data_IF_418174181702
#
_entry.id   IF_418174181702
#
_cell.length_a   1.000
_cell.length_b   1.000
_cell.length_c   1.000
_cell.angle_alpha   90.00
_cell.angle_beta   90.00
_cell.angle_gamma   90.00
#
_symmetry.space_group_name_H-M   'P 1'
#
loop_
_entity.id
_entity.type
_entity.pdbx_description
1 polymer ?
#
# COMPACT_ATOMS: atom_id res chain seq x y z
N UNK A 1 -74.58 13.38 72.24
CA UNK A 1 -76.19 14.43 71.84
C UNK A 1 -76.47 14.33 70.11
N UNK A 2 -77.73 14.29 70.13
CA UNK A 2 -77.94 14.64 68.77
C UNK A 2 -77.67 14.82 67.15
N UNK A 3 -76.98 14.05 66.27
CA UNK A 3 -76.96 13.80 65.02
C UNK A 3 -78.32 14.71 64.57
N UNK A 4 -78.27 15.73 63.74
CA UNK A 4 -79.38 16.28 63.19
C UNK A 4 -79.09 16.16 61.51
N UNK A 5 -80.31 15.27 61.26
CA UNK A 5 -80.64 14.59 59.77
C UNK A 5 -80.65 16.15 59.39
N UNK A 6 -79.70 16.86 58.35
CA UNK A 6 -80.41 17.78 57.63
C UNK A 6 -80.94 16.52 56.07
N UNK A 7 -82.50 17.56 56.19
CA UNK A 7 -82.60 16.84 54.97
C UNK A 7 -82.38 17.69 53.78
N UNK A 8 -82.32 17.10 53.02
CA UNK A 8 -81.27 17.58 51.52
C UNK A 8 -82.56 18.02 50.96
N UNK A 9 -83.15 20.03 51.11
CA UNK A 9 -83.86 20.26 50.19
C UNK A 9 -83.52 20.83 49.13
N UNK A 10 -83.45 20.14 47.83
CA UNK A 10 -83.08 20.48 46.54
C UNK A 10 -83.86 21.53 46.03
N UNK A 11 -83.75 22.49 45.95
CA UNK A 11 -84.30 23.88 44.81
C UNK A 11 -83.98 23.87 43.64
N UNK A 12 -84.33 23.18 42.36
CA UNK A 12 -84.20 23.50 41.11
C UNK A 12 -84.18 25.18 40.42
N UNK A 13 -83.90 25.10 39.94
CA UNK A 13 -83.71 26.57 39.05
C UNK A 13 -83.17 26.12 37.73
N UNK A 14 -84.05 27.14 36.69
CA UNK A 14 -83.80 26.83 35.28
C UNK A 14 -82.10 28.37 35.03
N UNK A 15 -81.37 27.66 34.86
CA UNK A 15 -79.91 28.60 34.56
C UNK A 15 -80.30 29.26 32.88
N UNK A 16 -79.50 30.27 32.61
CA UNK A 16 -79.19 30.41 31.38
C UNK A 16 -78.71 29.55 30.55
N UNK A 17 -79.07 29.17 29.46
CA UNK A 17 -78.39 28.06 28.69
C UNK A 17 -76.87 27.88 28.48
N UNK A 18 -76.44 29.14 28.37
CA UNK A 18 -74.92 29.79 28.23
C UNK A 18 -73.95 29.22 29.25
N UNK A 19 -74.24 29.43 30.84
CA UNK A 19 -73.95 29.19 32.04
C UNK A 19 -74.16 27.40 32.26
N UNK A 20 -75.47 26.79 31.46
CA UNK A 20 -75.55 25.46 31.69
C UNK A 20 -74.44 24.80 30.84
N UNK A 21 -74.37 24.89 29.97
CA UNK A 21 -73.44 24.46 28.83
C UNK A 21 -71.86 24.79 29.28
N UNK A 22 -71.52 26.03 30.16
CA UNK A 22 -70.37 25.73 30.19
C UNK A 22 -70.08 25.22 31.38
N UNK A 23 -70.93 25.17 32.43
CA UNK A 23 -70.95 24.18 33.93
C UNK A 23 -70.63 22.93 33.20
N UNK A 24 -71.40 22.47 32.25
CA UNK A 24 -71.49 20.90 31.66
C UNK A 24 -69.56 20.29 31.30
N UNK A 25 -68.94 21.94 30.52
CA UNK A 25 -67.41 21.64 29.59
C UNK A 25 -66.85 21.68 30.99
N UNK A 26 -67.03 22.35 32.19
CA UNK A 26 -65.90 22.62 33.06
C UNK A 26 -65.93 21.03 33.87
N UNK A 27 -67.00 20.67 34.22
CA UNK A 27 -67.25 19.08 34.83
C UNK A 27 -66.92 18.32 33.82
N UNK A 28 -66.94 17.81 32.91
CA UNK A 28 -66.03 17.29 31.97
C UNK A 28 -64.57 17.26 32.25
N UNK A 29 -64.49 18.54 32.15
CA UNK A 29 -62.71 18.94 31.88
C UNK A 29 -62.07 18.61 33.50
N UNK A 30 -62.36 18.48 34.71
CA UNK A 30 -62.46 18.12 35.99
C UNK A 30 -62.72 16.66 36.19
N UNK A 31 -63.03 16.10 35.54
CA UNK A 31 -63.65 14.50 35.80
C UNK A 31 -64.64 14.93 36.81
N UNK A 32 -65.65 15.65 37.39
CA UNK A 32 -66.07 15.99 38.63
C UNK A 32 -67.56 15.94 38.24
N UNK A 33 -68.68 15.58 38.86
CA UNK A 33 -70.04 15.86 38.57
C UNK A 33 -70.41 17.41 38.63
N UNK A 34 -71.71 18.25 37.59
CA UNK A 34 -71.74 19.11 37.21
C UNK A 34 -72.43 19.65 38.78
N UNK A 35 -72.79 18.73 39.86
CA UNK A 35 -73.43 19.08 40.90
C UNK A 35 -72.03 19.88 41.36
N UNK A 36 -70.95 19.04 41.88
CA UNK A 36 -69.78 19.37 42.40
C UNK A 36 -69.04 20.40 42.03
N UNK A 37 -69.29 21.01 40.65
CA UNK A 37 -68.36 22.20 40.21
C UNK A 37 -69.37 23.57 40.26
N UNK A 38 -70.82 23.05 40.61
CA UNK A 38 -71.60 24.32 40.79
C UNK A 38 -71.30 24.45 42.26
N UNK A 39 -71.70 23.53 42.98
CA UNK A 39 -71.30 23.67 44.19
C UNK A 39 -70.09 24.39 44.81
N UNK A 40 -68.95 23.79 44.08
CA UNK A 40 -68.05 24.41 44.27
C UNK A 40 -67.55 26.29 44.00
N UNK A 41 -68.32 26.92 42.63
CA UNK A 41 -68.37 27.80 42.29
C UNK A 41 -68.94 28.68 43.24
N UNK A 42 -70.69 27.52 43.52
CA UNK A 42 -71.46 28.84 44.61
C UNK A 42 -70.56 28.92 46.36
N UNK A 43 -69.67 27.61 46.43
CA UNK A 43 -68.79 28.29 47.74
C UNK A 43 -68.18 29.54 47.80
N UNK A 44 -67.16 29.65 46.36
CA UNK A 44 -66.49 30.39 45.87
C UNK A 44 -66.98 32.11 45.83
N UNK A 45 -68.21 31.66 45.18
CA UNK A 45 -68.91 32.99 44.68
C UNK A 45 -69.10 33.47 46.20
N UNK A 46 -69.79 32.69 47.43
CA UNK A 46 -70.38 33.10 48.36
C UNK A 46 -69.32 33.61 48.86
N UNK A 47 -68.18 33.04 49.28
CA UNK A 47 -66.88 33.20 49.92
C UNK A 47 -66.39 35.09 49.40
N UNK A 48 -66.06 34.76 48.32
CA UNK A 48 -66.29 36.19 47.67
C UNK A 48 -67.28 37.57 47.73
N UNK A 49 -68.62 36.99 48.09
CA UNK A 49 -69.60 38.16 48.12
C UNK A 49 -70.11 38.52 49.64
N UNK A 50 -69.98 37.63 50.50
CA UNK A 50 -69.20 38.17 51.82
C UNK A 50 -68.07 38.58 52.44
N UNK A 51 -67.35 38.51 51.57
CA UNK A 51 -66.14 38.93 52.00
C UNK A 51 -65.43 38.23 52.79
N UNK A 52 -65.91 36.55 53.10
CA UNK A 52 -65.29 35.95 53.99
C UNK A 52 -64.01 35.65 53.52
N UNK A 53 -62.94 35.69 53.33
CA UNK A 53 -61.28 35.90 53.15
C UNK A 53 -60.87 34.61 53.41
N UNK A 54 -62.18 33.84 53.48
CA UNK A 54 -61.47 32.41 54.23
C UNK A 54 -61.73 31.15 53.57
N UNK A 55 -62.11 31.05 52.24
CA UNK A 55 -61.71 29.69 51.25
C UNK A 55 -59.94 30.40 51.03
N UNK A 56 -59.03 30.21 52.11
CA UNK A 56 -57.75 30.68 52.43
C UNK A 56 -57.20 28.96 51.47
N UNK A 57 -56.09 29.49 50.50
CA UNK A 57 -55.55 28.25 49.82
C UNK A 57 -55.60 27.09 50.74
N UNK A 58 -55.60 27.06 51.92
CA UNK A 58 -55.43 25.90 52.85
C UNK A 58 -56.72 25.05 52.80
N UNK A 59 -57.72 25.25 52.13
CA UNK A 59 -58.72 24.82 51.96
C UNK A 59 -59.29 23.65 50.53
N UNK A 60 -58.17 25.08 49.49
CA UNK A 60 -58.21 23.81 48.61
C UNK A 60 -57.07 23.24 48.45
N UNK A 61 -55.79 23.32 48.86
CA UNK A 61 -55.02 22.56 48.87
C UNK A 61 -54.90 22.04 50.52
N UNK A 62 -54.80 20.85 51.24
CA UNK A 62 -55.44 20.53 52.86
C UNK A 62 -54.23 21.53 53.14
N UNK A 63 -54.73 21.91 54.51
CA UNK A 63 -53.55 22.30 55.42
C UNK A 63 -52.37 21.36 55.35
N UNK A 64 -52.79 20.18 55.63
CA UNK A 64 -51.90 19.10 56.05
C UNK A 64 -50.91 18.64 55.04
N UNK A 65 -51.39 19.05 53.63
CA UNK A 65 -50.06 18.95 52.91
C UNK A 65 -49.28 19.75 52.84
N UNK A 66 -49.82 20.93 52.63
CA UNK A 66 -49.16 22.17 53.26
C UNK A 66 -48.39 22.31 54.14
N UNK A 67 -48.31 22.03 55.41
CA UNK A 67 -47.15 21.63 56.51
C UNK A 67 -46.64 20.03 56.23
N UNK A 68 -46.48 19.13 55.27
CA UNK A 68 -46.00 18.02 54.73
C UNK A 68 -45.05 18.53 53.77
N UNK A 69 -45.65 19.44 52.92
CA UNK A 69 -44.50 19.64 52.17
C UNK A 69 -43.50 20.61 52.68
N UNK A 70 -43.88 21.84 53.64
CA UNK A 70 -43.44 22.49 54.41
C UNK A 70 -42.21 21.68 55.23
N UNK A 71 -42.45 20.56 55.97
CA UNK A 71 -41.62 19.44 56.94
C UNK A 71 -40.60 18.73 55.74
N UNK A 72 -41.23 18.45 54.55
CA UNK A 72 -40.33 17.72 53.48
C UNK A 72 -39.14 18.83 53.74
N UNK A 73 -39.79 19.96 53.18
CA UNK A 73 -38.55 21.15 52.13
C UNK A 73 -37.43 21.00 53.29
N UNK A 74 -38.36 21.44 54.77
CA UNK A 74 -37.26 21.44 55.77
C UNK A 74 -36.29 20.14 56.26
N UNK A 75 -36.98 19.04 56.08
CA UNK A 75 -35.72 17.95 55.81
C UNK A 75 -34.95 17.78 54.81
N UNK A 76 -35.10 18.06 53.69
CA UNK A 76 -34.41 18.32 52.39
C UNK A 76 -33.24 19.01 52.85
N UNK A 77 -33.68 20.72 52.98
CA UNK A 77 -32.41 21.59 53.43
C UNK A 77 -31.74 21.43 54.84
N UNK A 78 -32.00 20.15 55.33
CA UNK A 78 -31.03 20.07 56.79
C UNK A 78 -30.32 19.04 56.18
N UNK A 79 -31.06 18.06 55.08
CA UNK A 79 -30.00 17.06 54.65
C UNK A 79 -28.72 17.45 54.24
N UNK A 80 -29.10 18.71 52.89
CA UNK A 80 -28.48 19.30 52.33
C UNK A 80 -27.27 20.13 52.86
N UNK A 81 -27.61 20.47 53.91
CA UNK A 81 -26.20 20.92 55.11
C UNK A 81 -25.67 20.13 55.54
N UNK A 82 -26.07 19.08 56.19
CA UNK A 82 -25.39 17.75 56.61
C UNK A 82 -24.53 17.73 55.43
N UNK A 83 -24.58 17.10 54.26
CA UNK A 83 -23.97 16.79 52.91
C UNK A 83 -23.07 17.92 52.61
N UNK A 84 -23.16 19.08 52.37
CA UNK A 84 -21.92 19.75 52.50
C UNK A 84 -20.91 19.99 53.66
N UNK A 85 -21.69 19.86 54.71
CA UNK A 85 -20.57 20.03 55.75
C UNK A 85 -19.38 18.72 55.95
N UNK A 86 -20.31 17.45 55.31
CA UNK A 86 -19.35 16.26 54.98
C UNK A 86 -18.42 16.89 53.89
N UNK A 87 -19.04 17.00 53.06
CA UNK A 87 -17.85 17.18 51.98
C UNK A 87 -16.92 18.34 52.08
N UNK A 88 -17.25 19.73 52.88
CA UNK A 88 -16.48 20.17 53.49
C UNK A 88 -14.96 19.51 54.06
N UNK A 89 -15.71 19.02 55.14
CA UNK A 89 -14.81 18.19 55.93
C UNK A 89 -13.85 17.11 55.15
N UNK A 90 -14.65 16.64 54.36
CA UNK A 90 -13.59 15.68 53.66
C UNK A 90 -12.64 16.29 52.64
N UNK A 91 -13.04 17.64 52.10
CA UNK A 91 -12.15 18.45 50.94
C UNK A 91 -11.18 18.87 51.91
N UNK A 92 -11.40 19.22 52.92
CA UNK A 92 -10.19 19.84 54.43
C UNK A 92 -9.34 18.48 54.70
N UNK A 93 -9.92 17.77 54.84
CA UNK A 93 -9.11 15.91 55.09
C UNK A 93 -8.09 16.31 53.89
N UNK A 94 -8.41 15.66 52.87
CA UNK A 94 -7.75 15.81 51.63
C UNK A 94 -6.50 16.29 51.78
N UNK A 95 -7.24 17.54 51.23
CA UNK A 95 -6.15 18.63 51.45
C UNK A 95 -4.91 19.44 52.82
N UNK A 96 -5.58 18.42 54.03
CA UNK A 96 -4.10 18.19 54.94
C UNK A 96 -3.72 16.48 54.53
N UNK A 97 -3.91 15.92 53.79
CA UNK A 97 -3.22 14.99 53.69
C UNK A 97 -2.20 14.84 52.66
N UNK A 98 -2.80 16.02 51.93
CA UNK A 98 -1.88 15.98 50.65
C UNK A 98 -0.59 17.05 50.49
N UNK A 99 -1.24 17.84 51.60
CA UNK A 99 -0.72 18.66 52.25
C UNK A 99 0.79 18.37 53.29
N UNK A 100 0.28 17.34 53.84
CA UNK A 100 1.23 16.29 54.80
C UNK A 100 2.25 15.18 54.04
N UNK A 101 1.75 15.38 53.16
CA UNK A 101 2.04 14.25 51.68
C UNK A 101 3.14 14.78 50.97
N UNK A 102 3.38 16.08 50.71
CA UNK A 102 3.65 17.09 49.71
C UNK A 102 3.54 18.77 49.80
N UNK A 103 4.80 19.45 50.57
CA UNK A 103 4.58 20.49 51.35
C UNK A 103 4.84 21.78 50.08
N UNK A 104 4.25 23.05 50.32
CA UNK A 104 4.00 23.53 48.92
C UNK A 104 5.23 24.18 48.36
N UNK A 105 6.54 23.44 48.92
CA UNK A 105 7.83 24.00 48.26
C UNK A 105 8.58 22.83 48.07
N UNK A 106 7.95 21.72 48.26
CA UNK A 106 8.81 20.58 48.20
C UNK A 106 9.28 20.41 46.31
N UNK A 107 10.72 20.24 46.59
CA UNK A 107 11.16 19.93 45.25
C UNK A 107 11.00 19.03 44.44
N UNK A 108 10.23 18.51 43.31
CA UNK A 108 9.91 17.55 42.63
C UNK A 108 11.72 17.19 41.99
N UNK A 109 12.50 16.28 42.43
CA UNK A 109 13.88 15.94 41.66
C UNK A 109 13.03 15.53 40.27
N UNK A 110 13.83 16.93 39.12
CA UNK A 110 13.22 17.11 37.90
C UNK A 110 13.77 15.41 37.26
N UNK A 111 12.79 14.90 36.15
CA UNK A 111 13.31 14.01 34.95
C UNK A 111 14.93 14.54 35.15
N UNK A 112 15.58 13.60 34.85
CA UNK A 112 17.31 13.89 33.92
C UNK A 112 17.90 14.96 34.16
N UNK A 113 18.51 15.20 34.51
CA UNK A 113 19.60 16.36 35.16
C UNK A 113 19.59 17.14 33.65
N UNK A 114 19.89 18.75 33.53
CA UNK A 114 20.25 19.55 32.75
C UNK A 114 21.75 18.12 32.48
N UNK A 115 22.18 17.90 33.01
CA UNK A 115 23.83 17.56 32.93
C UNK A 115 23.85 16.48 32.11
N UNK A 116 22.94 15.38 32.63
CA UNK A 116 22.64 14.65 31.82
C UNK A 116 21.78 14.47 30.66
N UNK A 117 21.16 15.68 30.58
CA UNK A 117 20.49 15.75 29.06
C UNK A 117 21.46 16.27 28.05
N UNK A 118 22.39 17.42 28.46
CA UNK A 118 23.53 17.07 27.62
C UNK A 118 24.39 16.46 26.84
N UNK A 119 24.85 15.46 28.06
CA UNK A 119 25.60 14.00 27.82
C UNK A 119 25.08 13.34 26.96
N UNK A 120 23.55 13.25 26.96
CA UNK A 120 22.58 12.66 25.70
C UNK A 120 23.09 12.97 24.30
N UNK A 121 23.22 14.62 24.50
CA UNK A 121 23.14 15.25 23.18
C UNK A 121 24.49 15.33 22.48
N UNK A 122 25.59 15.15 23.51
CA UNK A 122 26.76 15.12 22.97
C UNK A 122 27.23 13.51 22.48
N UNK A 123 26.27 12.42 23.29
CA UNK A 123 26.48 11.43 22.55
C UNK A 123 25.97 11.50 21.59
N UNK A 124 24.66 11.81 20.84
CA UNK A 124 23.99 11.55 19.77
C UNK A 124 24.66 12.62 18.44
N UNK A 125 25.23 13.92 18.83
CA UNK A 125 25.95 14.03 18.31
C UNK A 125 27.56 13.36 17.50
N UNK A 126 27.88 12.47 18.32
CA UNK A 126 29.07 12.30 18.10
C UNK A 126 28.93 10.63 17.67
N UNK A 127 27.51 10.11 17.72
CA UNK A 127 26.86 8.95 17.19
C UNK A 127 26.67 9.28 15.62
N UNK A 128 26.01 10.46 15.13
CA UNK A 128 25.99 11.19 14.14
C UNK A 128 26.99 11.27 13.31
N UNK A 129 28.14 11.74 14.14
CA UNK A 129 29.46 11.73 13.07
C UNK A 129 30.03 10.54 12.61
N UNK A 130 30.12 9.67 13.94
CA UNK A 130 30.23 8.35 13.50
C UNK A 130 29.59 7.49 12.01
N UNK A 131 28.28 8.35 12.02
CA UNK A 131 27.62 7.13 11.58
C UNK A 131 27.68 8.45 10.13
N UNK A 132 27.92 9.41 9.87
CA UNK A 132 28.63 10.14 8.85
C UNK A 132 29.23 9.77 8.10
N UNK A 133 30.39 9.70 9.30
CA UNK A 133 31.99 9.16 8.40
C UNK A 133 32.16 7.85 7.83
N UNK A 134 30.84 7.30 8.46
CA UNK A 134 30.81 5.61 8.14
C UNK A 134 30.07 5.26 6.54
N UNK A 135 29.61 5.84 6.54
CA UNK A 135 28.65 6.27 5.54
C UNK A 135 29.70 7.15 4.30
N UNK A 136 30.25 8.07 4.22
CA UNK A 136 31.40 8.22 3.52
C UNK A 136 32.26 7.36 3.22
N UNK A 137 32.50 6.52 4.28
CA UNK A 137 33.60 5.31 4.05
C UNK A 137 32.75 4.06 2.71
N UNK A 138 31.80 3.70 3.14
CA UNK A 138 31.30 2.86 2.57
C UNK A 138 30.74 3.41 1.02
N UNK A 139 30.28 5.16 0.70
CA UNK A 139 30.10 5.48 -0.58
C UNK A 139 32.01 5.53 -1.57
N UNK A 140 32.91 5.91 -0.88
CA UNK A 140 34.32 5.56 -1.19
C UNK A 140 34.73 4.09 -1.52
N UNK A 141 34.18 2.97 -0.60
CA UNK A 141 34.62 1.58 -1.07
C UNK A 141 33.58 1.11 -2.47
N UNK A 142 32.38 1.48 -2.15
CA UNK A 142 31.58 1.51 -3.80
C UNK A 142 31.74 1.83 -4.64
N UNK A 143 31.63 3.17 -4.98
CA UNK A 143 32.27 4.13 -5.92
C UNK A 143 33.58 3.04 -6.47
N UNK A 144 34.53 3.22 -5.47
CA UNK A 144 35.90 2.42 -5.97
C UNK A 144 35.85 0.66 -6.78
N UNK A 145 34.79 0.19 -5.87
CA UNK A 145 33.96 -1.28 -6.47
C UNK A 145 33.64 -0.99 -8.03
N UNK A 146 32.47 -0.09 -8.23
CA UNK A 146 31.66 0.50 -9.16
C UNK A 146 33.05 0.87 -10.43
N UNK A 147 33.61 1.48 -10.09
CA UNK A 147 34.87 2.01 -11.27
C UNK A 147 35.84 0.18 -11.60
N UNK A 148 36.19 -0.55 -10.71
CA UNK A 148 36.25 -1.58 -10.71
C UNK A 148 36.12 -2.52 -11.86
N UNK A 149 34.79 -2.87 -11.44
CA UNK A 149 33.46 -3.36 -12.46
C UNK A 149 33.69 -2.56 -13.76
N UNK A 150 33.16 -1.48 -14.07
CA UNK A 150 33.40 -1.01 -15.28
C UNK A 150 34.80 -1.12 -16.23
N UNK A 151 35.95 -1.15 -15.46
CA UNK A 151 36.74 -1.48 -15.96
C UNK A 151 37.07 -3.12 -16.51
N UNK A 152 36.97 -3.77 -15.27
CA UNK A 152 36.62 -5.13 -15.63
C UNK A 152 35.82 -5.49 -17.44
N UNK A 153 34.72 -5.30 -16.56
CA UNK A 153 33.96 -4.69 -18.22
C UNK A 153 33.95 -4.65 -19.52
N UNK A 154 35.08 -3.42 -19.50
CA UNK A 154 35.55 -2.96 -20.88
C UNK A 154 36.74 -3.74 -20.98
N UNK A 155 37.99 -4.27 -20.04
CA UNK A 155 38.77 -5.70 -20.58
C UNK A 155 37.79 -7.32 -21.28
N UNK A 156 37.18 -7.50 -20.59
CA UNK A 156 36.25 -8.40 -20.94
C UNK A 156 35.78 -8.07 -22.22
N UNK A 157 35.42 -6.58 -22.53
CA UNK A 157 34.52 -6.61 -24.22
C UNK A 157 35.52 -6.98 -25.08
N UNK A 158 36.75 -6.18 -24.97
CA UNK A 158 37.95 -6.34 -25.20
C UNK A 158 38.56 -7.38 -25.81
N UNK A 159 38.40 -8.43 -24.72
CA UNK A 159 38.52 -10.17 -24.53
C UNK A 159 37.90 -10.34 -25.73
N UNK A 160 36.61 -10.57 -25.73
CA UNK A 160 35.63 -10.95 -26.49
C UNK A 160 35.83 -10.53 -27.69
N UNK A 161 36.08 -9.13 -28.17
CA UNK A 161 35.96 -8.72 -29.81
C UNK A 161 37.25 -9.25 -30.32
N UNK A 162 38.57 -9.41 -28.94
CA UNK A 162 40.06 -9.70 -29.89
C UNK A 162 40.06 -11.83 -30.27
N UNK A 163 38.91 -12.11 -29.21
CA UNK A 163 38.38 -13.59 -29.24
C UNK A 163 37.94 -14.06 -30.56
N UNK A 164 36.65 -12.97 -31.44
CA UNK A 164 36.17 -13.31 -32.51
C UNK A 164 37.07 -12.83 -33.71
N UNK A 165 37.57 -11.63 -33.41
CA UNK A 165 39.43 -11.49 -34.85
C UNK A 165 39.91 -12.70 -34.50
N UNK A 166 40.09 -13.44 -33.92
CA UNK A 166 41.20 -14.44 -33.71
C UNK A 166 40.61 -15.51 -34.47
N UNK A 167 39.39 -15.63 -34.43
CA UNK A 167 38.18 -16.91 -35.09
C UNK A 167 37.79 -16.68 -36.60
N UNK A 168 37.61 -15.53 -36.78
CA UNK A 168 37.66 -15.32 -38.04
C UNK A 168 39.11 -15.04 -38.90
N UNK A 169 39.63 -14.74 -38.48
CA UNK A 169 41.14 -14.97 -39.17
C UNK A 169 41.26 -16.03 -39.41
N UNK A 170 41.43 -17.29 -38.21
CA UNK A 170 41.82 -18.81 -38.05
C UNK A 170 40.50 -19.23 -39.15
N UNK A 171 39.16 -18.95 -39.28
CA UNK A 171 38.33 -19.17 -40.51
C UNK A 171 38.74 -18.93 -41.77
N UNK A 172 39.27 -17.71 -42.23
CA UNK A 172 40.10 -16.84 -43.49
C UNK A 172 41.24 -17.69 -43.65
N UNK A 173 41.87 -17.95 -42.96
CA UNK A 173 43.35 -19.13 -43.21
C UNK A 173 42.65 -20.40 -43.16
N UNK A 174 41.87 -20.84 -42.88
CA UNK A 174 41.69 -22.16 -43.09
C UNK A 174 40.57 -22.37 -44.35
N UNK A 175 39.86 -21.38 -45.16
CA UNK A 175 39.81 -21.13 -46.14
C UNK A 175 40.42 -21.41 -47.28
N UNK A 176 41.53 -19.63 -47.33
CA UNK A 176 42.21 -19.77 -48.11
C UNK A 176 43.35 -21.09 -48.40
N UNK A 177 43.54 -21.83 -47.37
CA UNK A 177 44.31 -23.48 -47.31
C UNK A 177 43.36 -24.65 -48.31
N UNK A 178 41.90 -24.86 -47.46
CA UNK A 178 40.84 -25.32 -48.77
C UNK A 178 40.99 -24.99 -50.03
N UNK A 179 40.84 -23.53 -50.12
CA UNK A 179 40.77 -23.48 -51.51
C UNK A 179 42.14 -23.25 -52.52
N UNK A 180 43.37 -23.56 -51.83
CA UNK A 180 44.60 -23.76 -52.55
C UNK A 180 44.91 -25.57 -52.47
N UNK A 181 44.18 -26.11 -51.65
CA UNK A 181 44.06 -27.88 -51.76
C UNK A 181 43.45 -28.24 -53.29
N UNK A 182 42.09 -27.42 -53.12
CA UNK A 182 41.42 -28.07 -54.34
C UNK A 182 41.98 -27.57 -55.04
N UNK A 183 42.30 -26.34 -55.78
CA UNK A 183 43.19 -25.36 -56.88
C UNK A 183 44.53 -27.02 -57.27
N UNK A 184 44.98 -26.78 -55.91
CA UNK A 184 46.18 -28.22 -56.41
C UNK A 184 45.95 -29.34 -56.77
N UNK A 185 44.53 -30.28 -56.51
CA UNK A 185 43.77 -31.39 -56.88
C UNK A 185 43.83 -30.90 -58.23
N UNK A 186 42.83 -30.19 -58.54
CA UNK A 186 42.51 -29.55 -60.46
C UNK A 186 43.33 -29.92 -61.01
N UNK A 187 44.66 -29.08 -60.23
CA UNK A 187 45.79 -28.97 -61.38
C UNK A 187 46.49 -30.24 -61.60
N UNK A 188 46.87 -31.20 -60.17
CA UNK A 188 47.30 -32.61 -60.27
C UNK A 188 46.28 -33.20 -61.64
N UNK A 189 45.28 -33.12 -61.50
CA UNK A 189 44.17 -34.47 -61.89
C UNK A 189 44.14 -33.78 -63.70
N UNK A 190 44.45 -32.84 -64.01
CA UNK A 190 44.64 -32.36 -65.44
C UNK A 190 46.15 -32.07 -65.86
N UNK A 191 46.70 -32.50 -64.92
CA UNK A 191 48.24 -33.32 -65.11
C UNK A 191 48.28 -34.40 -65.76
N UNK A 192 47.38 -35.09 -64.79
CA UNK A 192 47.43 -36.77 -64.73
C UNK A 192 46.68 -37.34 -66.74
N UNK A 193 45.68 -36.43 -66.17
CA UNK A 193 45.57 -36.31 -67.66
C UNK A 193 46.06 -35.70 -69.02
N UNK A 194 46.63 -35.17 -69.00
CA UNK A 194 47.57 -34.33 -70.34
C UNK A 194 46.46 -32.86 -70.55
N UNK A 195 45.76 -32.63 -69.97
CA UNK A 195 44.71 -31.20 -69.70
C UNK A 195 45.05 -29.74 -69.90
N UNK A 196 45.35 -28.91 -70.35
CA UNK A 196 46.26 -27.64 -70.60
C UNK A 196 45.00 -26.62 -69.88
N UNK A 197 43.86 -26.86 -71.33
CA UNK A 197 43.01 -25.72 -71.42
C UNK A 197 41.66 -26.70 -71.31
N UNK A 198 40.19 -26.61 -70.44
CA UNK A 198 39.06 -27.37 -70.41
C UNK A 198 38.36 -25.91 -70.21
N UNK A 199 37.19 -26.16 -71.09
CA UNK A 199 35.60 -25.62 -71.15
C UNK A 199 34.99 -25.88 -70.00
N UNK A 200 34.75 -24.67 -69.16
CA UNK A 200 33.78 -24.45 -67.57
C UNK A 200 32.35 -25.14 -68.62
N UNK A 201 32.12 -26.10 -68.14
CA UNK A 201 31.02 -26.69 -67.49
C UNK A 201 29.54 -25.64 -68.00
N UNK A 202 29.45 -25.00 -67.01
CA UNK A 202 28.55 -23.66 -66.98
C UNK A 202 27.86 -22.43 -67.85
N UNK A 203 29.25 -22.05 -68.12
CA UNK A 203 29.50 -20.74 -68.99
C UNK A 203 30.43 -20.95 -70.78
N UNK A 204 30.81 -22.30 -70.70
CA UNK A 204 31.28 -22.83 -71.77
C UNK A 204 32.79 -22.46 -71.89
N UNK A 205 33.23 -20.95 -71.20
CA UNK A 205 34.76 -20.54 -71.57
C UNK A 205 35.39 -21.48 -71.29
N UNK A 206 36.72 -21.13 -72.31
CA UNK A 206 37.82 -21.71 -71.70
C UNK A 206 39.10 -21.28 -70.91
N UNK A 207 39.54 -21.88 -69.82
CA UNK A 207 40.28 -21.77 -68.88
C UNK A 207 41.45 -22.88 -68.79
N UNK A 208 42.40 -21.75 -68.53
CA UNK A 208 43.75 -22.89 -68.51
C UNK A 208 43.59 -23.23 -67.19
N UNK A 209 43.90 -24.45 -66.84
CA UNK A 209 43.63 -25.14 -65.68
C UNK A 209 45.03 -24.47 -64.84
N UNK A 210 45.71 -24.84 -65.37
CA UNK A 210 47.46 -24.40 -64.61
C UNK A 210 47.31 -22.91 -64.31
N UNK A 211 46.67 -22.14 -64.22
CA UNK A 211 46.95 -21.02 -64.20
C UNK A 211 45.99 -20.57 -63.06
N UNK A 212 44.62 -21.40 -62.02
CA UNK A 212 43.89 -21.45 -61.36
C UNK A 212 44.39 -20.82 -60.51
N UNK A 213 43.84 -19.88 -59.71
CA UNK A 213 44.47 -19.38 -58.12
C UNK A 213 43.41 -19.55 -57.18
N UNK A 214 42.11 -19.38 -57.54
CA UNK A 214 40.64 -20.08 -56.76
C UNK A 214 40.24 -21.64 -57.36
N UNK A 215 39.19 -22.11 -56.62
CA UNK A 215 38.74 -23.30 -57.25
C UNK A 215 37.25 -23.28 -57.90
N UNK A 216 37.47 -21.73 -58.64
CA UNK A 216 35.91 -21.53 -59.11
C UNK A 216 36.56 -20.78 -60.94
N UNK A 217 35.44 -20.79 -61.68
CA UNK A 217 35.83 -20.54 -62.86
C UNK A 217 35.93 -18.95 -63.03
N UNK A 218 36.85 -18.21 -63.41
CA UNK A 218 37.69 -17.32 -63.81
C UNK A 218 36.50 -16.33 -64.42
N UNK A 219 35.69 -16.49 -65.46
CA UNK A 219 34.38 -16.05 -66.21
C UNK A 219 33.32 -15.99 -65.43
N UNK A 220 32.50 -17.00 -64.68
CA UNK A 220 31.55 -17.00 -64.22
C UNK A 220 31.29 -17.33 -62.91
N UNK A 221 32.57 -17.53 -62.25
CA UNK A 221 32.29 -17.78 -60.83
C UNK A 221 31.75 -19.23 -59.97
N UNK A 222 31.59 -19.78 -60.73
CA UNK A 222 30.80 -21.35 -60.62
C UNK A 222 32.14 -22.15 -60.06
N UNK A 223 32.00 -23.09 -58.85
CA UNK A 223 32.67 -23.62 -58.57
C UNK A 223 33.06 -24.79 -59.32
N UNK A 224 34.49 -25.59 -59.23
CA UNK A 224 34.89 -26.77 -60.06
C UNK A 224 35.13 -27.39 -59.20
N UNK A 225 34.59 -28.81 -59.24
CA UNK A 225 34.52 -30.21 -58.42
C UNK A 225 35.82 -30.74 -59.11
N UNK A 226 35.53 -30.95 -60.45
CA UNK A 226 36.96 -31.89 -61.21
C UNK A 226 37.13 -31.76 -62.44
N UNK A 227 37.71 -32.30 -63.36
CA UNK A 227 38.40 -31.89 -64.46
C UNK A 227 37.91 -33.14 -65.27
N UNK A 228 37.33 -33.31 -66.44
CA UNK A 228 37.04 -34.20 -67.49
C UNK A 228 37.20 -34.45 -69.03
N UNK A 229 37.90 -35.56 -68.96
CA UNK A 229 38.27 -36.14 -70.79
C UNK A 229 37.56 -35.36 -71.69
N UNK A 230 37.79 -35.41 -72.74
CA UNK A 230 37.01 -34.92 -73.89
C UNK A 230 36.00 -36.19 -74.29
N UNK A 231 34.82 -36.23 -74.44
CA UNK A 231 34.03 -37.57 -74.34
C UNK A 231 33.63 -37.58 -75.95
N UNK A 232 34.33 -36.71 -77.33
CA UNK A 232 34.24 -37.20 -78.09
C UNK A 232 35.41 -36.64 -79.38
N UNK A 233 35.76 -37.40 -80.40
CA UNK A 233 36.55 -36.87 -81.27
C UNK A 233 37.28 -35.40 -81.67
N UNK A 234 35.48 -34.54 -81.83
CA UNK A 234 36.13 -33.35 -81.86
C UNK A 234 35.69 -32.50 -80.81
N UNK A 235 35.66 -32.85 -79.32
CA UNK A 235 35.71 -32.63 -78.50
C UNK A 235 36.30 -31.96 -77.48
N UNK A 236 35.92 -30.52 -76.34
CA UNK A 236 37.19 -29.95 -75.69
C UNK A 236 36.95 -30.66 -74.14
N UNK A 237 37.66 -30.86 -73.37
CA UNK A 237 37.94 -31.15 -72.39
C UNK A 237 36.70 -30.33 -71.59
N UNK A 238 36.69 -30.89 -70.21
CA UNK A 238 35.33 -29.65 -69.34
C UNK A 238 36.04 -29.80 -67.89
N UNK A 239 35.57 -28.54 -67.49
CA UNK A 239 35.83 -28.18 -66.05
C UNK A 239 34.59 -28.77 -65.42
N UNK A 240 34.25 -29.95 -64.55
CA UNK A 240 32.85 -29.88 -63.89
C UNK A 240 32.51 -28.59 -62.98
N UNK A 241 31.39 -28.52 -63.05
CA UNK A 241 31.15 -27.68 -61.85
C UNK A 241 30.38 -28.02 -60.86
N UNK A 242 30.62 -27.41 -59.50
CA UNK A 242 29.81 -27.96 -58.70
C UNK A 242 30.52 -28.25 -57.19
N UNK A 243 29.70 -28.28 -56.16
CA UNK A 243 30.72 -28.24 -54.66
C UNK A 243 31.83 -29.76 -54.76
N UNK A 244 32.59 -29.28 -54.51
CA UNK A 244 33.78 -31.06 -54.41
C UNK A 244 33.43 -31.42 -53.43
N UNK A 245 33.38 -32.99 -53.85
CA UNK A 245 32.76 -33.88 -53.06
C UNK A 245 33.21 -33.50 -51.44
N UNK A 246 32.01 -33.12 -50.20
CA UNK A 246 32.37 -33.44 -49.33
C UNK A 246 33.25 -34.50 -49.10
N UNK A 247 34.40 -34.50 -48.13
CA UNK A 247 35.11 -35.78 -47.83
C UNK A 247 33.71 -36.19 -46.05
N UNK A 248 33.43 -37.20 -46.62
CA UNK A 248 33.11 -37.28 -45.15
C UNK A 248 33.23 -36.98 -43.93
N UNK A 249 32.39 -36.41 -43.31
CA UNK A 249 32.96 -36.23 -41.52
C UNK A 249 32.62 -36.91 -40.84
N UNK A 250 33.54 -37.64 -40.33
CA UNK A 250 33.34 -38.33 -39.21
C UNK A 250 32.48 -37.86 -38.30
N UNK A 251 31.68 -39.07 -37.62
CA UNK A 251 30.30 -38.42 -36.91
C UNK A 251 31.33 -37.49 -35.57
N UNK A 252 30.64 -36.19 -35.34
CA UNK A 252 31.03 -35.58 -33.69
C UNK A 252 29.97 -36.23 -33.13
N UNK A 253 30.71 -36.73 -31.54
CA UNK A 253 30.15 -37.33 -30.61
C UNK A 253 29.64 -36.15 -29.70
N UNK A 254 27.97 -36.21 -29.92
CA UNK A 254 27.67 -35.15 -28.49
C UNK A 254 28.32 -35.85 -27.16
N UNK A 255 29.22 -34.78 -26.70
CA UNK A 255 29.18 -34.51 -25.13
C UNK A 255 28.47 -33.73 -24.62
N UNK A 256 26.81 -33.69 -24.26
CA UNK A 256 26.39 -33.10 -23.49
C UNK A 256 27.02 -33.15 -22.38
N UNK A 257 27.52 -32.43 -21.39
CA UNK A 257 27.88 -32.25 -20.26
C UNK A 257 26.72 -31.47 -19.76
N UNK A 258 25.72 -32.52 -18.26
CA UNK A 258 24.84 -31.49 -18.05
C UNK A 258 25.21 -31.37 -16.49
N UNK A 259 25.76 -30.01 -16.80
CA UNK A 259 25.99 -29.68 -15.03
C UNK A 259 25.09 -28.40 -14.53
N UNK A 260 24.22 -29.71 -13.79
CA UNK A 260 23.44 -28.96 -12.50
C UNK A 260 24.18 -28.51 -11.77
N UNK A 261 23.91 -27.32 -10.87
CA UNK A 261 24.37 -26.78 -9.85
C UNK A 261 23.41 -26.48 -8.66
N UNK A 262 23.26 -27.36 -7.68
CA UNK A 262 23.10 -27.35 -6.61
C UNK A 262 23.68 -26.07 -5.61
#
# INVERSE_FOLDING_TARGET
MAGEDHQDGGISFALPADVDDWISEEADRRDESREAVCRDMMTAAHAVATGDDHTSVDELVGRDDLESLEGQLEAQREEFRELLEDVRSRVVQVKRETDAKAAVDHDHPSHASDEELADLRDDVEALERRLDAGFGNFEEILERLLDRLDELDARSTTLASTVVDLRDRRDELAANERDSAAVSRLQLAANQLGIRTAACEDCGASVDVGLLTRPECPHCSSSIADVAEKSSFFGSHRLLTGDPPSLESAPSSDLDTQFDYD
#
